data_IF_201071986667
#
_entry.id   IF_201071986667
#
_cell.length_a   1.000
_cell.length_b   1.000
_cell.length_c   1.000
_cell.angle_alpha   90.00
_cell.angle_beta   90.00
_cell.angle_gamma   90.00
#
_symmetry.space_group_name_H-M   'P 1'
#
loop_
_entity.id
_entity.type
_entity.pdbx_description
1 polymer ?
#
# COMPACT_ATOMS: atom_id res chain seq x y z
N UNK A 1 -57.24 -54.29 47.69
CA UNK A 1 -56.18 -54.09 47.87
C UNK A 1 -56.01 -53.54 45.93
N UNK A 2 -55.91 -52.74 45.41
CA UNK A 2 -55.48 -52.72 44.06
C UNK A 2 -56.09 -50.92 43.54
N UNK A 3 -55.00 -50.29 43.95
CA UNK A 3 -55.13 -49.04 43.45
C UNK A 3 -54.38 -48.63 41.55
N UNK A 4 -54.72 -48.29 40.75
CA UNK A 4 -54.37 -48.85 39.34
C UNK A 4 -53.66 -47.04 39.60
N UNK A 5 -52.58 -46.69 39.46
CA UNK A 5 -51.89 -45.68 38.66
C UNK A 5 -52.10 -45.40 37.76
N UNK A 6 -52.67 -44.09 37.56
CA UNK A 6 -53.33 -43.23 36.17
C UNK A 6 -51.47 -42.75 35.65
N UNK A 7 -51.30 -42.81 34.85
CA UNK A 7 -49.92 -42.50 33.98
C UNK A 7 -50.06 -40.97 33.95
N UNK A 8 -50.04 -40.00 34.47
CA UNK A 8 -49.56 -38.23 33.85
C UNK A 8 -48.77 -38.19 32.33
N UNK A 9 -49.73 -37.87 31.48
CA UNK A 9 -49.38 -37.84 30.10
C UNK A 9 -49.21 -36.45 30.56
N UNK A 10 -47.97 -35.47 30.29
CA UNK A 10 -47.68 -34.67 30.11
C UNK A 10 -48.23 -34.22 28.83
N UNK A 11 -49.00 -33.26 29.07
CA UNK A 11 -49.29 -32.31 27.50
C UNK A 11 -48.82 -31.03 27.29
N UNK A 12 -47.93 -30.77 26.31
CA UNK A 12 -47.48 -29.53 26.63
C UNK A 12 -48.03 -28.37 25.45
N UNK A 13 -48.62 -27.50 26.54
CA UNK A 13 -49.72 -26.60 25.56
C UNK A 13 -49.27 -25.81 24.43
N UNK A 14 -49.78 -25.65 23.49
CA UNK A 14 -49.64 -25.52 21.82
C UNK A 14 -48.76 -24.09 21.79
N UNK A 15 -49.29 -22.98 22.62
CA UNK A 15 -48.31 -22.40 22.75
C UNK A 15 -46.79 -22.52 23.16
N UNK A 16 -46.77 -23.54 24.07
CA UNK A 16 -45.26 -24.07 24.67
C UNK A 16 -44.16 -24.43 23.17
N UNK A 17 -45.39 -25.32 22.78
CA UNK A 17 -44.97 -25.46 21.87
C UNK A 17 -44.29 -24.85 20.30
N UNK A 18 -44.69 -23.54 20.03
CA UNK A 18 -44.82 -22.87 19.09
C UNK A 18 -43.63 -21.96 19.79
N UNK A 19 -43.25 -21.64 21.03
CA UNK A 19 -42.45 -20.56 21.31
C UNK A 19 -40.87 -21.42 21.38
N UNK A 20 -41.23 -22.79 21.52
CA UNK A 20 -40.08 -23.81 21.77
C UNK A 20 -39.41 -24.10 20.11
N UNK A 21 -40.42 -24.21 19.34
CA UNK A 21 -40.06 -24.28 17.90
C UNK A 21 -39.49 -23.13 17.40
N UNK A 22 -39.95 -21.85 17.93
CA UNK A 22 -39.35 -20.48 17.77
C UNK A 22 -38.37 -20.41 18.05
N UNK A 23 -37.91 -20.74 19.74
CA UNK A 23 -36.30 -20.59 20.36
C UNK A 23 -35.22 -21.40 19.68
N UNK A 24 -35.70 -22.75 18.74
CA UNK A 24 -34.64 -24.14 18.48
C UNK A 24 -34.38 -23.39 17.34
N UNK A 25 -34.70 -22.53 16.32
CA UNK A 25 -34.70 -22.07 15.03
C UNK A 25 -34.75 -20.42 14.98
N UNK A 26 -34.75 -19.45 15.85
CA UNK A 26 -34.29 -18.12 16.16
C UNK A 26 -32.99 -17.97 17.00
N UNK A 27 -32.76 -19.09 18.08
CA UNK A 27 -31.90 -18.50 18.82
C UNK A 27 -30.57 -18.79 18.57
N UNK A 28 -30.52 -20.12 17.52
CA UNK A 28 -28.86 -20.40 16.70
C UNK A 28 -29.08 -19.44 15.83
N UNK A 29 -29.92 -18.86 15.13
CA UNK A 29 -29.91 -17.58 13.46
C UNK A 29 -28.93 -16.56 14.68
N UNK A 30 -29.52 -15.83 15.89
CA UNK A 30 -29.07 -14.80 16.47
C UNK A 30 -27.92 -14.96 16.87
N UNK A 31 -27.42 -16.37 17.71
CA UNK A 31 -25.82 -16.54 18.12
C UNK A 31 -24.86 -16.29 16.74
N UNK A 32 -25.39 -16.74 15.69
CA UNK A 32 -24.79 -16.85 14.15
C UNK A 32 -23.87 -15.54 14.32
N UNK A 33 -25.42 -14.33 14.04
CA UNK A 33 -25.37 -13.15 13.69
C UNK A 33 -24.32 -12.35 14.51
N UNK A 34 -24.30 -13.18 16.31
CA UNK A 34 -23.45 -12.06 17.09
C UNK A 34 -22.22 -12.63 17.22
N UNK A 35 -21.58 -14.03 16.30
CA UNK A 35 -20.86 -14.34 16.27
C UNK A 35 -19.70 -14.04 14.62
N UNK A 36 -20.51 -13.40 14.05
CA UNK A 36 -20.56 -12.96 12.28
C UNK A 36 -20.14 -11.67 12.15
N UNK A 37 -20.98 -10.80 13.46
CA UNK A 37 -20.87 -9.37 13.22
C UNK A 37 -19.56 -8.76 13.77
N UNK A 38 -18.80 -9.33 14.81
CA UNK A 38 -17.74 -8.96 15.61
C UNK A 38 -16.67 -9.34 14.13
N UNK A 39 -16.50 -10.08 13.80
CA UNK A 39 -15.79 -10.57 12.49
C UNK A 39 -15.61 -10.22 11.26
N UNK A 40 -17.03 -9.83 11.00
CA UNK A 40 -16.82 -8.66 9.83
C UNK A 40 -16.25 -6.69 9.95
N UNK A 41 -16.92 -6.93 11.23
CA UNK A 41 -16.35 -5.43 11.76
C UNK A 41 -15.12 -5.79 11.86
N UNK A 42 -13.59 -6.54 12.57
CA UNK A 42 -12.96 -6.91 12.73
C UNK A 42 -11.95 -6.66 11.04
N UNK A 43 -12.26 -7.51 10.37
CA UNK A 43 -12.09 -7.73 8.67
C UNK A 43 -11.99 -6.35 7.96
N UNK A 44 -13.42 -5.12 8.15
CA UNK A 44 -13.54 -4.56 8.01
C UNK A 44 -12.40 -3.16 8.11
N UNK A 45 -12.15 -2.94 9.89
CA UNK A 45 -11.41 -2.65 10.49
C UNK A 45 -9.64 -2.71 10.09
N UNK A 46 -9.73 -4.12 9.84
CA UNK A 46 -8.22 -4.54 9.06
C UNK A 46 -8.06 -4.10 7.58
N UNK A 47 -8.53 -4.30 7.05
CA UNK A 47 -8.88 -3.51 5.20
C UNK A 47 -8.81 -2.57 5.36
N UNK A 48 -9.48 -1.55 6.31
CA UNK A 48 -9.51 0.31 6.35
C UNK A 48 -7.94 0.45 7.02
N UNK A 49 -7.27 -0.72 7.68
CA UNK A 49 -6.03 -0.99 7.96
C UNK A 49 -5.12 -1.04 7.29
N UNK A 50 -5.22 -2.22 6.67
CA UNK A 50 -4.35 -2.38 5.17
C UNK A 50 -4.67 -0.94 4.28
N UNK A 51 -5.63 -0.96 3.59
CA UNK A 51 -5.54 -0.11 2.96
C UNK A 51 -4.81 1.94 3.25
N UNK A 52 -5.52 2.18 4.36
CA UNK A 52 -4.32 3.09 4.93
C UNK A 52 -2.81 3.07 5.12
N UNK A 53 -2.77 1.45 5.78
CA UNK A 53 -1.35 1.62 5.29
C UNK A 53 -0.37 1.07 4.46
N UNK A 54 -1.30 0.64 3.29
CA UNK A 54 -0.21 0.03 1.78
C UNK A 54 -0.54 1.94 1.57
N UNK A 55 0.91 1.73 1.15
CA UNK A 55 1.86 2.89 0.29
C UNK A 55 1.21 3.14 -0.94
N UNK A 56 1.18 4.42 -1.32
CA UNK A 56 0.46 4.19 -2.74
C UNK A 56 1.32 2.80 -3.89
N UNK A 57 0.94 1.94 -4.46
CA UNK A 57 2.30 1.68 -5.45
C UNK A 57 2.49 2.07 -6.78
N UNK A 58 2.44 3.92 -6.32
CA UNK A 58 2.91 4.52 -7.62
C UNK A 58 4.22 4.85 -7.42
N UNK A 59 4.88 4.76 -6.21
CA UNK A 59 6.46 5.59 -5.82
C UNK A 59 7.17 4.74 -6.93
N UNK A 60 7.24 3.70 -7.68
CA UNK A 60 8.34 3.23 -8.46
C UNK A 60 8.43 3.70 -9.55
N UNK A 61 6.96 3.80 -10.09
CA UNK A 61 6.36 4.09 -11.88
C UNK A 61 6.58 5.31 -11.90
N UNK A 62 6.95 6.42 -11.05
CA UNK A 62 6.87 8.00 -10.71
C UNK A 62 8.27 8.57 -10.63
N UNK A 63 9.18 7.26 -10.26
CA UNK A 63 10.61 7.38 -10.39
C UNK A 63 11.45 7.28 -12.01
N UNK A 64 10.64 5.94 -12.56
CA UNK A 64 11.06 5.55 -13.54
C UNK A 64 10.51 6.69 -14.90
N UNK A 65 9.61 7.38 -14.74
CA UNK A 65 8.71 8.50 -15.45
C UNK A 65 9.72 9.64 -15.49
N UNK A 66 9.76 10.03 -14.25
CA UNK A 66 10.72 11.46 -13.68
C UNK A 66 11.97 10.95 -14.99
N UNK A 67 13.07 9.31 -15.02
CA UNK A 67 14.08 9.28 -15.17
C UNK A 67 13.73 9.59 -17.15
N UNK A 68 12.70 8.44 -17.10
CA UNK A 68 12.13 9.12 -19.28
C UNK A 68 12.44 10.54 -19.90
N UNK A 69 11.13 11.10 -18.92
CA UNK A 69 11.25 12.65 -19.10
C UNK A 69 12.75 13.54 -18.82
N UNK A 70 13.78 12.99 -18.50
CA UNK A 70 15.03 13.23 -18.08
C UNK A 70 15.98 12.49 -19.80
N UNK A 71 15.45 11.76 -20.05
CA UNK A 71 16.06 10.50 -21.42
C UNK A 71 15.62 11.37 -21.96
N UNK A 72 14.42 12.13 -22.49
CA UNK A 72 13.83 12.33 -23.50
C UNK A 72 14.42 13.88 -23.68
N UNK A 73 14.68 14.52 -22.69
CA UNK A 73 15.35 16.24 -22.46
C UNK A 73 16.41 16.19 -22.71
N UNK A 74 17.50 14.95 -22.33
CA UNK A 74 18.75 14.36 -22.66
C UNK A 74 19.20 14.43 -24.44
N UNK A 75 17.96 13.34 -25.21
CA UNK A 75 17.76 13.54 -26.20
C UNK A 75 17.64 14.53 -27.28
N UNK A 76 16.43 15.40 -26.79
CA UNK A 76 15.35 16.32 -27.92
C UNK A 76 15.92 17.84 -27.44
N UNK A 77 16.17 17.99 -26.39
CA UNK A 77 16.40 19.40 -25.50
C UNK A 77 15.03 19.81 -25.63
N UNK A 78 13.72 19.31 -25.77
CA UNK A 78 12.52 20.03 -25.73
C UNK A 78 12.39 20.25 -24.42
N UNK A 79 11.82 21.93 -24.14
CA UNK A 79 11.25 22.48 -23.39
C UNK A 79 10.24 22.59 -22.84
N UNK A 80 9.27 21.42 -22.96
CA UNK A 80 8.08 20.99 -22.87
C UNK A 80 8.94 19.82 -21.71
N UNK A 81 9.43 19.29 -21.75
CA UNK A 81 10.10 18.10 -20.93
C UNK A 81 10.52 18.76 -19.32
N UNK A 82 10.31 19.92 -19.17
CA UNK A 82 10.27 20.36 -18.31
C UNK A 82 9.36 20.92 -17.39
N UNK A 83 8.35 21.14 -17.98
CA UNK A 83 6.89 21.35 -17.12
C UNK A 83 6.65 19.73 -17.15
N UNK A 84 6.49 18.59 -17.42
CA UNK A 84 6.29 17.47 -17.79
C UNK A 84 7.17 16.97 -16.27
N UNK A 85 8.28 17.51 -15.97
CA UNK A 85 8.75 16.81 -14.71
C UNK A 85 8.61 17.54 -13.76
N UNK A 86 7.98 18.98 -14.06
CA UNK A 86 7.56 19.21 -12.68
C UNK A 86 6.35 18.92 -12.29
N UNK A 87 5.57 18.69 -13.10
CA UNK A 87 4.29 17.83 -12.55
C UNK A 87 4.70 16.60 -12.14
N UNK A 88 5.65 15.66 -12.75
CA UNK A 88 5.79 14.45 -11.84
C UNK A 88 6.51 14.87 -10.43
N UNK A 89 7.40 15.49 -10.70
CA UNK A 89 7.64 15.65 -9.06
C UNK A 89 6.32 15.99 -8.31
N UNK A 90 5.73 17.11 -8.77
CA UNK A 90 4.77 17.51 -7.72
C UNK A 90 3.32 15.96 -7.63
N UNK A 91 3.44 15.27 -8.47
CA UNK A 91 2.60 14.41 -8.16
C UNK A 91 3.07 13.37 -6.89
N UNK A 92 4.92 12.96 -7.30
CA UNK A 92 5.84 12.62 -6.13
C UNK A 92 5.88 12.59 -5.19
N UNK A 93 5.68 14.71 -4.77
CA UNK A 93 5.99 14.88 -3.65
C UNK A 93 4.28 14.71 -2.98
N UNK A 94 3.13 14.81 -3.57
CA UNK A 94 1.68 14.90 -3.03
C UNK A 94 1.38 13.39 -1.90
N UNK A 95 2.37 11.89 -2.92
CA UNK A 95 2.38 10.52 -2.86
C UNK A 95 3.09 10.61 -1.46
N UNK A 96 4.54 11.24 -1.27
CA UNK A 96 5.51 11.55 -0.07
C UNK A 96 4.39 11.79 0.89
N UNK A 97 3.61 12.82 0.74
CA UNK A 97 2.91 14.01 1.63
C UNK A 97 2.07 12.82 2.49
N UNK A 98 0.92 12.24 2.09
CA UNK A 98 0.51 11.19 1.91
C UNK A 98 1.11 9.74 2.94
N UNK A 99 1.88 9.48 2.33
CA UNK A 99 2.75 8.59 3.02
C UNK A 99 3.48 8.99 4.46
N UNK A 100 3.86 10.07 4.58
CA UNK A 100 4.12 10.88 5.86
C UNK A 100 3.60 10.28 6.93
N UNK A 101 1.63 10.61 6.41
CA UNK A 101 0.82 10.86 7.44
C UNK A 101 0.54 9.12 7.77
N UNK A 102 0.79 8.41 6.76
CA UNK A 102 0.64 7.28 7.05
C UNK A 102 1.32 6.62 7.70
N UNK A 103 2.67 6.46 7.67
CA UNK A 103 4.03 6.09 8.73
C UNK A 103 3.89 6.42 9.64
N UNK A 104 3.67 7.83 10.50
CA UNK A 104 3.22 8.44 11.47
C UNK A 104 2.28 7.54 12.35
N UNK A 105 1.66 6.93 11.83
CA UNK A 105 0.42 6.48 12.69
C UNK A 105 0.83 4.78 13.02
N UNK A 106 1.82 4.39 11.65
CA UNK A 106 2.52 2.95 12.41
C UNK A 106 3.64 3.13 13.41
N UNK A 107 3.10 2.26 14.49
CA UNK A 107 4.14 2.32 15.33
C UNK A 107 5.58 1.20 15.59
N UNK A 108 5.87 1.34 14.71
CA UNK A 108 7.10 0.21 14.06
C UNK A 108 8.24 1.15 13.73
N UNK A 109 8.99 1.23 14.20
CA UNK A 109 10.31 1.75 14.03
C UNK A 109 11.07 1.80 12.80
N UNK A 110 11.16 0.31 12.44
CA UNK A 110 11.86 0.20 11.16
C UNK A 110 11.27 0.29 9.65
N UNK A 111 9.64 0.73 9.92
CA UNK A 111 9.25 1.57 9.29
C UNK A 111 9.87 2.98 8.58
N UNK A 112 9.66 3.70 9.95
CA UNK A 112 9.42 4.95 10.57
C UNK A 112 11.30 5.15 9.61
N UNK A 113 12.12 4.80 9.81
CA UNK A 113 13.26 4.51 9.95
C UNK A 113 13.70 4.38 8.23
N UNK A 114 13.36 3.34 7.54
CA UNK A 114 13.32 2.53 5.98
C UNK A 114 12.82 3.88 5.38
N UNK A 115 12.03 4.62 5.60
CA UNK A 115 10.98 5.72 5.54
C UNK A 115 11.95 7.11 5.43
N UNK A 116 12.47 7.55 6.42
CA UNK A 116 13.18 8.69 6.44
C UNK A 116 14.13 8.69 5.58
N UNK A 117 15.04 7.19 5.51
CA UNK A 117 15.94 7.27 4.40
C UNK A 117 15.30 7.51 2.91
N UNK A 118 14.18 6.86 2.15
CA UNK A 118 13.82 6.81 1.17
C UNK A 118 13.17 8.31 0.93
N UNK A 119 12.83 8.98 2.03
CA UNK A 119 12.71 10.75 1.88
C UNK A 119 13.81 11.80 1.55
N UNK A 120 14.99 11.36 2.14
CA UNK A 120 16.14 11.86 2.21
C UNK A 120 16.68 11.24 0.42
N UNK A 121 16.31 10.17 0.06
CA UNK A 121 16.84 9.87 -0.91
C UNK A 121 16.15 10.69 -2.20
N UNK A 122 14.55 10.91 -2.02
CA UNK A 122 13.70 11.20 -2.86
C UNK A 122 14.62 12.77 -3.04
N UNK A 123 14.64 13.63 -1.88
CA UNK A 123 15.19 14.54 -2.17
C UNK A 123 16.63 14.84 -3.07
N UNK A 124 17.61 14.16 -2.52
CA UNK A 124 18.94 13.87 -3.50
C UNK A 124 18.07 14.06 -4.84
N UNK A 125 17.89 12.83 -5.62
CA UNK A 125 17.11 12.50 -6.87
C UNK A 125 16.51 13.97 -7.53
N UNK A 126 15.69 14.46 -6.73
CA UNK A 126 15.35 15.49 -7.26
C UNK A 126 16.30 16.58 -7.27
N UNK A 127 17.07 16.74 -7.00
CA UNK A 127 18.03 17.62 -7.18
C UNK A 127 18.96 17.48 -8.01
N UNK A 128 19.06 16.30 -7.93
CA UNK A 128 20.39 15.57 -9.52
C UNK A 128 19.40 16.28 -10.47
N UNK A 129 17.99 15.30 -10.76
CA UNK A 129 17.53 15.48 -11.80
C UNK A 129 17.13 17.03 -12.27
N UNK A 130 16.47 17.93 -11.54
CA UNK A 130 16.62 19.16 -11.28
C UNK A 130 18.07 19.97 -12.39
N UNK A 131 18.76 19.74 -11.42
CA UNK A 131 20.47 19.81 -11.95
C UNK A 131 20.39 19.57 -13.74
N UNK A 132 20.10 18.45 -14.00
CA UNK A 132 20.18 17.86 -15.26
C UNK A 132 19.08 18.47 -16.17
N UNK A 133 17.66 18.55 -15.72
CA UNK A 133 16.66 19.36 -16.57
C UNK A 133 16.88 20.91 -16.93
N UNK A 134 17.70 21.64 -15.98
CA UNK A 134 18.05 23.03 -16.00
C UNK A 134 19.30 23.10 -16.64
N UNK A 135 20.11 22.47 -17.17
CA UNK A 135 21.57 22.35 -17.40
C UNK A 135 21.25 22.56 -19.09
N UNK A 136 21.97 23.83 -20.01
CA UNK A 136 22.07 23.82 -21.06
C UNK A 136 22.19 22.82 -21.91
N UNK A 137 21.52 22.30 -23.10
CA UNK A 137 21.84 21.56 -23.76
C UNK A 137 22.19 21.33 -25.27
N UNK A 138 23.23 20.59 -25.07
CA UNK A 138 24.11 20.42 -26.86
C UNK A 138 23.82 19.32 -27.36
N UNK A 139 22.20 19.48 -28.01
CA UNK A 139 21.78 18.63 -29.29
C UNK A 139 22.15 17.44 -29.50
N UNK A 140 23.80 17.79 -29.99
CA UNK A 140 25.01 16.48 -30.71
C UNK A 140 25.47 15.20 -29.89
N UNK A 141 25.20 16.08 -28.74
CA UNK A 141 26.28 15.57 -28.25
C UNK A 141 25.80 13.63 -27.60
N UNK A 142 26.44 12.70 -28.23
CA UNK A 142 25.91 11.70 -27.78
C UNK A 142 25.85 11.05 -26.66
N UNK A 143 27.27 11.24 -25.85
CA UNK A 143 26.61 10.97 -23.94
C UNK A 143 25.74 11.69 -23.45
N UNK A 144 24.78 12.37 -23.73
CA UNK A 144 23.89 13.47 -23.05
C UNK A 144 22.93 12.28 -22.26
N UNK A 145 22.31 10.99 -22.70
CA UNK A 145 21.50 10.18 -22.12
C UNK A 145 22.50 9.36 -20.92
N UNK A 146 23.67 8.87 -21.26
CA UNK A 146 24.49 8.11 -20.07
C UNK A 146 25.35 8.95 -19.22
N UNK A 147 25.28 9.73 -19.34
CA UNK A 147 25.66 11.09 -18.52
C UNK A 147 24.57 11.70 -17.33
N UNK A 148 23.71 11.39 -18.00
CA UNK A 148 22.18 11.72 -17.41
C UNK A 148 21.90 10.57 -16.18
N UNK A 149 22.21 9.21 -16.88
CA UNK A 149 21.64 7.50 -16.12
C UNK A 149 22.69 7.80 -15.36
N UNK A 150 24.28 7.83 -15.36
CA UNK A 150 25.12 7.67 -14.75
C UNK A 150 24.79 8.88 -13.59
N UNK A 151 25.03 10.16 -13.30
CA UNK A 151 24.28 10.61 -12.45
C UNK A 151 22.92 9.90 -11.45
N UNK A 152 22.16 9.60 -12.08
CA UNK A 152 21.12 9.40 -11.07
C UNK A 152 21.08 7.75 -10.80
N UNK A 153 21.48 7.01 -11.41
CA UNK A 153 21.37 5.61 -10.99
C UNK A 153 21.82 5.04 -9.42
N UNK A 154 22.70 5.79 -9.25
CA UNK A 154 23.18 5.04 -7.37
C UNK A 154 22.05 5.20 -6.97
N UNK A 155 21.26 6.31 -7.07
CA UNK A 155 20.30 6.85 -6.19
C UNK A 155 19.01 6.64 -6.34
N UNK A 156 18.19 5.93 -7.82
CA UNK A 156 17.57 4.84 -8.14
C UNK A 156 17.60 3.59 -7.73
N UNK A 157 18.70 2.86 -7.71
CA UNK A 157 19.28 1.56 -6.78
C UNK A 157 19.15 1.61 -5.96
N UNK A 158 19.45 2.60 -4.97
CA UNK A 158 18.72 2.24 -3.90
C UNK A 158 17.98 3.20 -3.11
N UNK A 159 17.26 3.68 -4.00
CA UNK A 159 16.06 3.79 -3.73
C UNK A 159 14.84 2.78 -3.94
N UNK A 160 15.04 1.74 -5.17
CA UNK A 160 14.50 0.58 -5.61
C UNK A 160 14.86 -0.54 -4.41
N UNK A 161 16.15 -0.57 -3.81
CA UNK A 161 16.58 -1.81 -3.35
C UNK A 161 15.99 -1.49 -2.02
N UNK A 162 15.25 -0.28 -1.28
CA UNK A 162 14.53 0.18 0.01
C UNK A 162 13.02 -0.34 -0.33
N UNK A 163 12.44 -0.21 -1.38
CA UNK A 163 11.20 -0.18 -1.68
C UNK A 163 10.84 -1.58 -1.55
N UNK A 164 11.81 -2.26 -2.60
CA UNK A 164 11.08 -3.78 -3.39
C UNK A 164 11.92 -4.40 -2.48
N UNK A 165 13.31 -4.25 -2.04
CA UNK A 165 14.50 -5.05 -1.27
C UNK A 165 15.50 -5.28 -2.28
N UNK A 166 17.12 -5.85 -1.65
CA UNK A 166 18.30 -5.62 -2.68
C UNK A 166 17.60 -7.13 -3.57
N UNK A 167 18.61 -6.91 -4.70
CA UNK A 167 18.45 -8.01 -5.77
C UNK A 167 19.41 -8.78 -5.20
N UNK A 168 19.28 -10.29 -5.59
CA UNK A 168 19.98 -11.59 -4.83
C UNK A 168 20.56 -12.13 -6.26
N UNK A 169 21.74 -11.95 -6.55
CA UNK A 169 22.24 -12.50 -7.76
C UNK A 169 22.02 -14.45 -7.32
N UNK A 170 22.20 -14.65 -6.82
CA UNK A 170 21.73 -16.19 -6.12
C UNK A 170 20.79 -16.84 -6.14
N UNK A 171 19.97 -15.90 -6.21
CA UNK A 171 17.93 -16.44 -5.92
C UNK A 171 17.47 -16.27 -7.15
N UNK A 172 17.68 -14.99 -8.22
CA UNK A 172 17.31 -14.04 -8.95
C UNK A 172 16.50 -13.41 -8.61
N UNK A 173 15.88 -13.29 -7.84
CA UNK A 173 15.07 -12.47 -7.35
C UNK A 173 15.47 -11.15 -6.31
N UNK A 174 14.30 -10.27 -5.88
CA UNK A 174 14.70 -9.65 -5.08
C UNK A 174 14.05 -9.92 -3.78
N UNK A 175 15.09 -9.42 -2.25
CA UNK A 175 14.47 -10.11 -1.14
C UNK A 175 14.41 -9.21 -0.48
N UNK A 176 13.05 -9.06 0.39
CA UNK A 176 13.07 -8.44 1.77
C UNK A 176 12.11 -7.03 1.27
N UNK A 177 11.17 -7.04 0.75
CA UNK A 177 10.42 -5.86 0.09
C UNK A 177 9.20 -5.70 1.20
#
# INVERSE_FOLDING_TARGET
MNTDAIPRRFVIPLGARLFIGFMTLGLPLLILIMLLVPKVNYIIHLSHKIQNENLPPILDSQIYQAQDILEHWAMTGDPKDKTYFDNIWNEIHQVRVQGDQVIQVLDNQEIQHKWKKLQQLYKSLHQTQASIINTPRDPNNPDNVENSRNKTRAIQKSMIDLIVGPYSEITGKREGG
#
